data_IF_630564186360
#
_entry.id   IF_630564186360
#
_cell.length_a   1.000
_cell.length_b   1.000
_cell.length_c   1.000
_cell.angle_alpha   90.00
_cell.angle_beta   90.00
_cell.angle_gamma   90.00
#
_symmetry.space_group_name_H-M   'P 1'
#
loop_
_entity.id
_entity.type
_entity.pdbx_description
1 polymer ?
#
# COMPACT_ATOMS: atom_id res chain seq x y z
N UNK A 1 -17.15 3.51 18.11
CA UNK A 1 -16.66 2.82 16.87
C UNK A 1 -16.24 2.79 15.76
N UNK A 2 -17.33 4.70 15.72
CA UNK A 2 -16.54 5.50 14.12
C UNK A 2 -14.95 5.00 13.95
N UNK A 3 -14.59 6.33 15.17
CA UNK A 3 -12.51 5.67 15.25
C UNK A 3 -11.87 4.51 15.07
N UNK A 4 -12.78 3.44 15.14
CA UNK A 4 -12.38 1.85 14.96
C UNK A 4 -12.21 1.31 13.81
N UNK A 5 -13.81 1.83 12.84
CA UNK A 5 -14.26 1.62 11.32
C UNK A 5 -13.24 2.18 10.51
N UNK A 6 -12.86 3.62 10.88
CA UNK A 6 -12.47 4.50 10.09
C UNK A 6 -10.60 4.33 9.69
N UNK A 7 -10.16 3.95 10.94
CA UNK A 7 -8.47 3.44 10.87
C UNK A 7 -8.25 2.06 10.65
N UNK A 8 -9.77 0.89 10.60
CA UNK A 8 -9.57 -0.36 10.15
C UNK A 8 -9.29 -0.09 8.04
N UNK A 9 -10.29 1.05 7.72
CA UNK A 9 -10.53 1.10 6.85
C UNK A 9 -9.53 1.59 5.76
N UNK A 10 -8.77 2.50 6.07
CA UNK A 10 -7.05 3.03 6.04
C UNK A 10 -6.11 1.51 6.02
N UNK A 11 -6.41 1.04 7.22
CA UNK A 11 -5.37 0.30 7.30
C UNK A 11 -5.70 -0.67 5.83
N UNK A 12 -6.47 -1.40 5.71
CA UNK A 12 -7.00 -2.94 4.39
C UNK A 12 -6.58 -1.65 2.95
N UNK A 13 -6.83 -0.53 3.12
CA UNK A 13 -6.57 0.48 1.62
C UNK A 13 -5.20 0.53 2.01
N UNK A 14 -4.22 1.14 2.77
CA UNK A 14 -2.90 0.61 3.20
C UNK A 14 -2.40 -0.61 2.30
N UNK A 15 -2.62 -1.82 2.77
CA UNK A 15 -2.05 -3.50 2.67
C UNK A 15 -2.27 -3.44 1.47
N UNK A 16 -3.45 -2.80 0.69
CA UNK A 16 -3.67 -3.34 -0.63
C UNK A 16 -2.84 -2.45 -1.40
N UNK A 17 -2.31 -1.19 -1.74
CA UNK A 17 -1.90 -0.53 -2.14
C UNK A 17 -0.28 -1.04 -1.39
N UNK A 18 0.31 -1.42 -0.72
CA UNK A 18 1.33 -2.26 -0.42
C UNK A 18 1.63 -3.79 -1.27
N UNK A 19 0.71 -4.40 -1.54
CA UNK A 19 0.47 -5.47 -2.26
C UNK A 19 1.18 -5.11 -3.81
N UNK A 20 0.26 -4.40 -4.09
CA UNK A 20 0.11 -3.91 -5.83
C UNK A 20 1.21 -2.86 -5.85
N UNK A 21 2.12 -2.29 -4.81
CA UNK A 21 3.48 -2.57 -5.00
C UNK A 21 4.51 -3.11 -5.40
N UNK A 22 4.60 -4.13 -4.35
CA UNK A 22 5.26 -5.38 -4.58
C UNK A 22 5.01 -6.14 -6.05
N UNK A 23 4.00 -6.55 -6.41
CA UNK A 23 3.91 -6.80 -7.75
C UNK A 23 4.41 -6.01 -8.56
N UNK A 24 3.87 -4.63 -8.57
CA UNK A 24 4.62 -3.41 -9.96
C UNK A 24 6.31 -4.09 -9.87
N UNK A 25 6.84 -3.88 -8.62
CA UNK A 25 8.31 -3.69 -8.27
C UNK A 25 9.00 -5.45 -8.85
N UNK A 26 8.28 -6.52 -8.89
CA UNK A 26 8.21 -7.56 -8.97
C UNK A 26 8.15 -7.77 -10.72
N UNK A 27 6.98 -6.84 -11.28
CA UNK A 27 6.81 -6.79 -12.66
C UNK A 27 8.07 -6.30 -13.51
N UNK A 28 8.24 -4.95 -12.78
CA UNK A 28 9.64 -4.00 -13.16
C UNK A 28 11.14 -4.95 -13.11
N UNK A 29 11.23 -5.40 -12.60
CA UNK A 29 12.38 -5.85 -12.55
C UNK A 29 12.43 -7.24 -13.04
N UNK A 30 11.65 -7.91 -13.24
CA UNK A 30 11.08 -8.93 -14.68
C UNK A 30 11.73 -8.25 -15.69
N UNK A 31 10.78 -7.37 -15.99
CA UNK A 31 10.91 -6.21 -17.26
C UNK A 31 12.29 -6.14 -17.81
N UNK A 32 13.54 -5.49 -16.86
CA UNK A 32 14.57 -5.03 -16.34
C UNK A 32 15.49 -6.58 -17.25
N UNK A 33 15.04 -7.30 -16.75
CA UNK A 33 15.89 -8.39 -16.96
C UNK A 33 15.63 -8.92 -18.57
N UNK A 34 14.27 -9.50 -18.79
CA UNK A 34 14.13 -9.86 -20.30
C UNK A 34 14.56 -8.65 -21.57
N UNK A 35 14.64 -7.22 -21.17
CA UNK A 35 15.19 -5.93 -21.68
C UNK A 35 16.63 -6.51 -21.88
N UNK A 36 17.43 -6.64 -20.93
CA UNK A 36 18.33 -6.84 -20.39
C UNK A 36 19.11 -8.19 -21.82
N UNK A 37 18.40 -9.48 -21.23
CA UNK A 37 18.09 -10.50 -22.12
C UNK A 37 18.15 -9.71 -23.39
N UNK A 38 17.47 -9.13 -24.11
CA UNK A 38 17.38 -9.15 -25.64
C UNK A 38 18.92 -8.12 -25.78
N UNK A 39 18.74 -7.11 -25.32
CA UNK A 39 20.22 -6.43 -25.44
C UNK A 39 22.05 -7.40 -25.61
N UNK A 40 22.16 -8.47 -24.16
CA UNK A 40 22.74 -9.70 -24.82
C UNK A 40 22.58 -10.37 -25.81
N UNK A 41 21.27 -10.27 -26.78
CA UNK A 41 20.86 -11.42 -27.55
C UNK A 41 21.66 -10.54 -28.88
N UNK A 42 21.17 -9.42 -29.06
CA UNK A 42 22.11 -8.41 -29.87
C UNK A 42 23.36 -8.35 -30.10
N UNK A 43 23.89 -7.90 -29.20
CA UNK A 43 25.23 -8.14 -28.36
C UNK A 43 25.90 -9.73 -29.10
N UNK A 44 25.77 -10.73 -29.26
CA UNK A 44 26.18 -12.17 -28.98
C UNK A 44 25.73 -12.27 -29.92
N UNK A 45 25.07 -12.48 -30.91
CA UNK A 45 24.29 -13.29 -32.00
C UNK A 45 24.29 -12.69 -33.22
N UNK A 46 24.75 -13.18 -34.55
CA UNK A 46 24.96 -12.68 -35.63
C UNK A 46 22.63 -13.05 -35.88
N UNK A 47 21.95 -12.16 -36.71
CA UNK A 47 20.70 -11.94 -36.82
C UNK A 47 20.66 -11.66 -38.34
N UNK A 48 19.55 -11.90 -38.77
CA UNK A 48 19.14 -11.83 -40.00
C UNK A 48 18.52 -10.35 -39.77
N UNK A 49 17.86 -9.29 -40.82
CA UNK A 49 16.63 -8.55 -40.93
C UNK A 49 15.80 -8.50 -40.19
N UNK A 50 15.25 -9.49 -40.39
CA UNK A 50 13.54 -9.55 -40.00
C UNK A 50 13.93 -10.07 -38.65
N UNK A 51 14.90 -10.87 -37.91
CA UNK A 51 15.43 -11.35 -36.61
C UNK A 51 15.52 -9.91 -35.90
N UNK A 52 15.99 -9.07 -36.63
CA UNK A 52 16.41 -7.59 -36.13
C UNK A 52 15.47 -7.21 -35.78
N UNK A 53 14.10 -7.06 -36.69
CA UNK A 53 13.23 -6.17 -36.95
C UNK A 53 12.25 -6.33 -35.62
N UNK A 54 12.01 -7.90 -35.76
CA UNK A 54 11.46 -8.54 -34.66
C UNK A 54 11.48 -8.35 -33.22
N UNK A 55 12.89 -8.46 -32.81
CA UNK A 55 13.33 -7.94 -31.70
C UNK A 55 13.46 -6.32 -31.19
N UNK A 56 13.38 -5.32 -32.30
CA UNK A 56 13.32 -4.26 -32.22
C UNK A 56 11.84 -3.83 -31.44
N UNK A 57 11.65 -4.03 -32.01
CA UNK A 57 9.58 -4.08 -32.03
C UNK A 57 9.34 -4.74 -30.36
N UNK A 58 9.79 -5.90 -30.32
CA UNK A 58 9.88 -6.27 -28.56
C UNK A 58 10.35 -5.44 -27.67
N UNK A 59 11.65 -5.00 -27.91
CA UNK A 59 12.25 -4.03 -26.96
C UNK A 59 11.84 -2.92 -26.75
N UNK A 60 10.58 -2.24 -27.69
CA UNK A 60 10.41 -1.67 -27.82
C UNK A 60 8.70 -1.04 -26.96
N UNK A 61 8.12 -2.32 -27.25
CA UNK A 61 6.98 -2.75 -25.83
C UNK A 61 7.46 -3.04 -25.06
N UNK A 62 8.17 -3.68 -24.67
CA UNK A 62 9.15 -4.02 -23.29
C UNK A 62 8.97 -2.11 -22.32
N UNK A 63 9.98 -1.45 -23.43
CA UNK A 63 10.26 -0.12 -22.91
C UNK A 63 9.15 0.70 -22.61
N UNK A 64 8.01 0.83 -23.18
CA UNK A 64 6.37 1.71 -22.82
C UNK A 64 5.97 0.71 -21.60
N UNK A 65 6.26 -0.87 -21.61
CA UNK A 65 5.43 -0.94 -20.50
C UNK A 65 6.32 -0.92 -19.45
N UNK A 66 7.63 -0.92 -19.26
CA UNK A 66 8.35 -0.40 -18.57
C UNK A 66 8.26 0.94 -17.95
N UNK A 67 7.74 1.74 -18.53
CA UNK A 67 7.56 2.81 -18.08
C UNK A 67 6.06 3.37 -17.73
N UNK A 68 5.55 2.50 -18.26
CA UNK A 68 3.46 2.56 -17.53
C UNK A 68 3.96 2.02 -16.21
N UNK A 69 4.52 1.08 -16.00
CA UNK A 69 4.64 0.36 -14.35
C UNK A 69 5.60 1.26 -13.90
N UNK A 70 6.58 2.34 -13.76
CA UNK A 70 7.46 3.37 -13.21
C UNK A 70 6.07 4.50 -12.85
N UNK A 71 5.42 5.15 -13.64
CA UNK A 71 4.50 5.81 -13.89
C UNK A 71 2.79 5.46 -12.32
N UNK A 72 3.28 4.35 -12.59
CA UNK A 72 2.31 3.60 -11.13
C UNK A 72 3.07 3.45 -10.30
N UNK A 73 4.22 2.94 -10.24
CA UNK A 73 4.80 2.84 -9.23
C UNK A 73 5.89 3.78 -8.33
N UNK A 74 5.21 5.34 -8.79
CA UNK A 74 6.01 6.47 -8.51
C UNK A 74 5.11 7.16 -7.20
N UNK A 75 4.16 6.93 -7.91
CA UNK A 75 3.06 7.77 -7.12
C UNK A 75 2.53 6.60 -5.31
N UNK A 76 2.06 5.64 -6.42
CA UNK A 76 1.77 4.49 -5.12
C UNK A 76 3.29 4.59 -4.38
N UNK A 77 4.49 4.38 -4.44
CA UNK A 77 5.89 4.54 -2.89
C UNK A 77 5.62 5.61 -2.40
N UNK A 78 5.01 7.22 -2.53
CA UNK A 78 4.78 8.15 -1.85
C UNK A 78 3.92 7.67 -0.87
N UNK A 79 2.53 6.86 -1.18
CA UNK A 79 1.63 6.97 -0.44
C UNK A 79 2.24 6.01 0.10
N UNK A 80 2.58 4.81 0.30
CA UNK A 80 3.25 3.78 1.21
C UNK A 80 3.68 4.70 2.13
N UNK A 81 4.54 5.16 1.56
CA UNK A 81 6.23 5.99 2.83
C UNK A 81 5.67 6.47 3.41
N UNK A 82 4.60 7.40 2.94
CA UNK A 82 3.92 8.26 3.84
C UNK A 82 2.55 7.78 5.13
N UNK A 83 2.09 6.65 5.06
CA UNK A 83 1.12 5.67 5.47
C UNK A 83 1.93 5.14 6.62
N UNK A 84 3.51 4.38 6.23
CA UNK A 84 4.28 3.65 7.23
C UNK A 84 4.57 4.85 8.43
N UNK A 85 5.03 6.04 7.97
CA UNK A 85 5.54 6.88 8.62
C UNK A 85 4.51 6.98 9.82
N UNK A 86 3.12 7.10 9.51
CA UNK A 86 1.97 7.08 10.79
C UNK A 86 1.73 5.98 11.43
N UNK A 87 2.53 4.97 11.19
CA UNK A 87 2.60 3.70 12.74
C UNK A 87 0.82 3.59 12.82
N UNK A 88 0.40 3.11 11.73
CA UNK A 88 -1.06 2.95 11.64
C UNK A 88 -1.56 1.63 12.66
N UNK A 89 -0.57 0.75 12.77
CA UNK A 89 -1.08 -0.45 13.44
C UNK A 89 -0.81 0.02 14.73
N UNK A 90 0.09 0.90 15.38
CA UNK A 90 -0.07 1.83 16.27
C UNK A 90 -1.23 2.47 17.08
N UNK A 91 -1.84 3.48 15.76
CA UNK A 91 -2.99 4.33 15.96
C UNK A 91 -4.09 3.20 16.37
N UNK A 92 -4.20 2.04 15.56
CA UNK A 92 -5.34 1.05 15.50
C UNK A 92 -4.89 0.53 17.17
N UNK A 93 -3.93 0.15 17.71
CA UNK A 93 -4.33 -0.30 18.96
C UNK A 93 -4.40 0.67 19.80
N UNK A 94 -4.01 1.69 20.00
CA UNK A 94 -4.49 2.42 20.66
C UNK A 94 -6.17 2.64 21.01
N UNK A 95 -6.41 2.91 19.58
CA UNK A 95 -8.18 3.24 19.22
C UNK A 95 -8.69 2.04 20.04
N UNK A 96 -8.14 0.63 19.84
CA UNK A 96 -8.88 -0.68 20.32
C UNK A 96 -8.46 -0.20 21.69
N UNK A 97 -7.40 -0.03 22.79
CA UNK A 97 -7.18 -0.27 23.85
C UNK A 97 -8.45 1.04 24.55
N UNK A 98 -8.40 2.15 24.35
CA UNK A 98 -9.45 2.87 24.53
C UNK A 98 -10.22 2.86 24.99
N UNK A 99 -11.23 1.84 23.35
CA UNK A 99 -12.47 1.46 23.40
C UNK A 99 -12.95 0.02 24.24
N UNK A 100 -11.49 -0.60 24.92
CA UNK A 100 -11.75 -1.70 26.00
C UNK A 100 -11.86 -1.39 27.13
N UNK A 101 -11.18 0.16 27.91
CA UNK A 101 -11.37 0.85 29.43
C UNK A 101 -12.10 1.68 29.16
N UNK A 102 -13.12 1.79 27.70
CA UNK A 102 -14.24 2.39 28.16
C UNK A 102 -15.53 1.46 28.58
N UNK A 103 -15.20 0.26 28.71
CA UNK A 103 -16.22 -0.50 28.79
C UNK A 103 -16.13 -0.79 30.18
N UNK A 104 -15.00 -0.55 30.66
CA UNK A 104 -14.62 -0.91 32.24
C UNK A 104 -14.80 0.68 32.90
N UNK A 105 -15.33 1.81 32.80
CA UNK A 105 -15.68 2.94 32.98
C UNK A 105 -16.67 2.66 34.39
N UNK A 106 -16.33 2.95 35.50
CA UNK A 106 -17.42 3.50 36.92
C UNK A 106 -17.45 5.16 36.47
N UNK A 107 -18.94 5.28 36.53
CA UNK A 107 -19.45 6.63 36.48
C UNK A 107 -18.92 7.11 37.86
N UNK A 108 -18.35 8.47 38.19
CA UNK A 108 -18.06 9.30 39.54
C UNK A 108 -18.76 10.76 39.43
N UNK A 109 -19.88 10.73 40.44
CA UNK A 109 -20.88 11.50 40.50
C UNK A 109 -20.01 12.91 40.75
N UNK A 110 -20.42 13.81 40.23
CA UNK A 110 -19.39 15.12 40.24
C UNK A 110 -20.39 16.10 41.15
N UNK A 111 -21.60 16.05 40.62
CA UNK A 111 -22.81 16.85 41.86
C UNK A 111 -23.72 16.07 42.72
N UNK A 112 -23.13 16.64 43.99
CA UNK A 112 -23.76 15.99 45.10
C UNK A 112 -25.63 16.47 44.96
N UNK A 113 -25.88 14.70 45.04
CA UNK A 113 -27.55 15.14 44.55
C UNK A 113 -28.00 14.69 45.99
N UNK A 114 -28.88 15.28 46.86
CA UNK A 114 -29.73 14.78 48.24
C UNK A 114 -30.93 14.10 47.83
N UNK A 115 -29.94 13.11 48.53
CA UNK A 115 -30.67 11.80 48.66
C UNK A 115 -32.34 11.47 49.32
N UNK A 116 -33.02 12.82 48.97
CA UNK A 116 -34.45 12.84 49.51
C UNK A 116 -35.68 13.04 48.65
N UNK A 117 -34.87 13.34 46.83
CA UNK A 117 -35.88 13.80 45.89
C UNK A 117 -36.09 12.11 45.11
N UNK A 118 -36.44 10.91 45.94
CA UNK A 118 -36.93 9.93 45.49
C UNK A 118 -37.99 9.46 45.92
N UNK A 119 -39.10 10.68 45.97
CA UNK A 119 -40.59 10.26 46.00
C UNK A 119 -41.44 9.15 45.54
N UNK A 120 -42.00 8.19 46.75
CA UNK A 120 -42.44 7.24 46.07
C UNK A 120 -42.77 6.80 44.74
#
# INVERSE_FOLDING_TARGET
MIAQNAIDEIYEIYKRANKDYITLVKELSRTDRIITDILHWIELKDFTLEDAYSVILKLKALRINRREIKDELEPLQILITMLENQKLDKIRQRIASKISKQKDRKYTQRVDIPTGAVGT
#
